data_IF_432308576318
#
_entry.id   IF_432308576318
#
_cell.length_a   1.000
_cell.length_b   1.000
_cell.length_c   1.000
_cell.angle_alpha   90.00
_cell.angle_beta   90.00
_cell.angle_gamma   90.00
#
_symmetry.space_group_name_H-M   'P 1'
#
loop_
_entity.id
_entity.type
_entity.pdbx_description
1 polymer ?
#
# COMPACT_ATOMS: atom_id res chain seq x y z
N UNK A 1 35.06 -13.43 33.26
CA UNK A 1 36.25 -13.20 32.42
C UNK A 1 35.80 -12.51 31.45
N UNK A 2 35.97 -10.91 31.35
CA UNK A 2 34.81 -10.12 30.26
C UNK A 2 36.12 -10.41 28.90
N UNK A 3 35.23 -10.70 27.82
CA UNK A 3 35.94 -10.30 26.64
C UNK A 3 35.02 -9.08 26.19
N UNK A 4 36.43 -8.14 26.17
CA UNK A 4 35.39 -6.21 25.45
C UNK A 4 35.29 -6.78 24.10
N UNK A 5 34.06 -7.09 23.74
CA UNK A 5 34.02 -6.94 22.32
C UNK A 5 33.96 -5.25 22.09
N UNK A 6 35.48 -5.37 21.07
CA UNK A 6 35.88 -4.06 20.44
C UNK A 6 35.23 -3.80 19.36
N UNK A 7 34.07 -3.24 18.98
CA UNK A 7 34.15 -2.47 17.89
C UNK A 7 34.85 -2.05 17.19
N UNK A 8 35.36 -2.43 15.90
CA UNK A 8 36.30 -2.19 15.63
C UNK A 8 35.78 -0.19 14.20
N UNK A 9 35.89 0.67 14.70
CA UNK A 9 35.95 1.34 13.33
C UNK A 9 36.76 1.46 12.75
N UNK A 10 36.70 1.90 11.52
CA UNK A 10 37.64 1.98 10.08
C UNK A 10 37.22 3.26 9.96
N UNK A 11 38.25 4.30 9.53
CA UNK A 11 37.83 5.23 8.66
C UNK A 11 38.64 5.11 7.35
N UNK A 12 38.20 5.46 6.76
CA UNK A 12 38.22 5.53 5.54
C UNK A 12 38.26 6.76 4.87
N UNK A 13 39.48 7.31 4.24
CA UNK A 13 39.64 8.99 3.61
C UNK A 13 39.55 8.60 2.33
N UNK A 14 39.03 9.22 1.45
CA UNK A 14 38.78 9.43 -0.27
C UNK A 14 39.53 10.88 -0.77
N UNK A 15 39.86 11.22 -1.30
CA UNK A 15 40.30 12.72 -1.91
C UNK A 15 39.65 12.74 -3.18
N UNK A 16 38.53 13.29 -3.50
CA UNK A 16 37.77 14.20 -4.40
C UNK A 16 38.49 15.13 -5.24
N UNK A 17 38.05 15.64 -6.10
CA UNK A 17 38.83 16.88 -7.14
C UNK A 17 39.53 17.57 -6.28
N UNK A 18 40.83 17.80 -6.71
CA UNK A 18 41.58 18.71 -6.70
C UNK A 18 41.63 20.07 -7.46
N UNK A 19 41.66 21.45 -6.85
CA UNK A 19 41.16 22.73 -7.64
C UNK A 19 42.49 23.00 -6.84
N UNK A 20 43.30 23.84 -8.11
CA UNK A 20 43.77 24.98 -8.06
C UNK A 20 43.24 26.30 -8.20
N UNK A 21 43.29 27.17 -6.96
CA UNK A 21 42.42 28.70 -7.17
C UNK A 21 43.90 30.05 -7.79
N UNK A 22 43.22 30.63 -8.77
CA UNK A 22 44.07 31.66 -9.04
C UNK A 22 45.21 32.58 -7.90
N UNK A 23 44.77 32.47 -6.85
CA UNK A 23 45.69 33.09 -6.01
C UNK A 23 46.60 31.79 -5.05
N UNK A 24 47.05 31.01 -5.95
CA UNK A 24 48.06 30.21 -5.27
C UNK A 24 47.18 29.23 -3.97
N UNK A 25 46.04 28.88 -4.47
CA UNK A 25 45.62 28.24 -3.32
C UNK A 25 44.86 26.80 -3.71
N UNK A 26 45.42 25.75 -3.05
CA UNK A 26 45.17 24.59 -3.46
C UNK A 26 43.93 24.07 -2.45
N UNK A 27 42.63 23.41 -3.26
CA UNK A 27 41.38 23.53 -2.58
C UNK A 27 41.43 22.11 -3.10
N UNK A 28 41.32 20.85 -1.78
CA UNK A 28 41.44 19.19 -1.83
C UNK A 28 39.51 18.98 -1.07
N UNK A 29 38.51 18.50 -1.56
CA UNK A 29 37.32 17.66 -1.17
C UNK A 29 37.76 16.85 -0.75
N UNK A 30 38.05 16.40 0.80
CA UNK A 30 37.96 15.32 1.07
C UNK A 30 36.62 14.93 2.05
N UNK A 31 36.34 13.12 1.58
CA UNK A 31 35.49 12.55 2.23
C UNK A 31 36.11 11.72 3.43
N UNK A 32 35.91 11.87 4.75
CA UNK A 32 35.72 10.57 5.58
C UNK A 32 34.49 9.90 6.31
N UNK A 33 34.54 8.29 5.46
CA UNK A 33 33.58 7.50 6.43
C UNK A 33 34.00 6.67 6.98
N UNK A 34 33.19 6.53 8.41
CA UNK A 34 34.11 5.30 9.23
C UNK A 34 32.91 4.55 9.39
N UNK A 35 33.37 3.54 9.25
CA UNK A 35 32.25 2.06 9.76
C UNK A 35 32.76 1.73 10.68
N UNK A 36 31.99 1.15 11.22
CA UNK A 36 31.56 0.67 12.70
C UNK A 36 31.38 -1.03 12.13
N UNK A 37 31.96 -1.69 12.08
CA UNK A 37 32.10 -2.98 11.92
C UNK A 37 31.21 -3.99 12.81
N UNK A 38 30.51 -4.54 12.86
CA UNK A 38 29.74 -5.11 14.16
C UNK A 38 29.59 -6.78 13.72
N UNK A 39 30.07 -7.28 14.70
CA UNK A 39 30.49 -8.89 14.63
C UNK A 39 28.60 -9.42 14.22
N UNK A 40 28.57 -10.67 13.42
CA UNK A 40 27.30 -10.99 13.11
C UNK A 40 26.67 -11.35 14.53
N UNK A 41 27.09 -12.01 15.41
CA UNK A 41 26.75 -12.41 16.74
C UNK A 41 26.17 -11.07 17.57
N UNK A 42 27.31 -10.26 17.68
CA UNK A 42 26.64 -9.09 18.23
C UNK A 42 25.55 -8.34 17.58
N UNK A 43 25.10 -8.41 16.42
CA UNK A 43 23.88 -8.23 15.42
C UNK A 43 22.55 -9.23 16.36
N UNK A 44 22.37 -10.15 16.66
CA UNK A 44 21.93 -11.19 17.38
C UNK A 44 21.51 -10.92 18.65
N UNK A 45 22.65 -10.27 19.32
CA UNK A 45 22.07 -10.05 20.66
C UNK A 45 21.67 -8.65 20.34
N UNK A 46 21.72 -7.57 19.92
CA UNK A 46 21.17 -6.20 19.80
C UNK A 46 19.89 -6.25 20.26
N UNK A 47 19.63 -5.71 21.45
CA UNK A 47 17.90 -5.32 21.46
C UNK A 47 17.73 -4.34 21.09
N UNK A 48 16.12 -4.58 20.36
CA UNK A 48 15.54 -3.73 19.57
C UNK A 48 15.32 -2.64 19.74
N UNK A 49 15.39 -1.40 18.74
CA UNK A 49 14.94 0.08 19.84
C UNK A 49 13.35 -0.20 19.14
N UNK A 50 12.50 -0.03 20.56
CA UNK A 50 11.25 0.34 20.63
C UNK A 50 10.68 1.20 19.78
N UNK A 51 11.53 2.66 19.66
CA UNK A 51 11.38 3.25 19.23
C UNK A 51 11.67 3.71 17.19
N UNK A 52 12.16 2.26 16.82
CA UNK A 52 12.49 2.26 15.26
C UNK A 52 10.84 2.57 14.96
N UNK A 53 11.14 3.15 13.66
CA UNK A 53 10.51 3.38 12.61
C UNK A 53 9.67 2.30 11.83
N UNK A 54 10.86 1.43 11.64
CA UNK A 54 10.69 -0.03 10.88
C UNK A 54 9.91 -1.10 12.16
N UNK A 55 8.78 -1.51 11.58
CA UNK A 55 7.81 -2.52 11.68
C UNK A 55 7.89 -4.27 11.29
N UNK A 56 9.10 -4.08 10.75
CA UNK A 56 9.81 -5.04 10.30
C UNK A 56 9.10 -6.08 8.86
N UNK A 57 8.76 -6.87 8.53
CA UNK A 57 8.04 -7.61 7.36
C UNK A 57 6.62 -7.51 7.36
N UNK A 58 6.15 -7.03 8.28
CA UNK A 58 4.99 -6.43 8.11
C UNK A 58 4.38 -5.56 7.20
N UNK A 59 3.22 -5.79 6.39
CA UNK A 59 2.99 -4.05 5.69
C UNK A 59 2.22 -2.90 6.54
N UNK A 60 2.61 -2.34 6.29
CA UNK A 60 2.15 -0.74 6.96
C UNK A 60 0.38 -0.29 6.85
N UNK A 61 0.07 -0.34 8.00
CA UNK A 61 -1.57 -0.31 7.75
C UNK A 61 -2.29 1.45 8.18
N UNK A 62 -3.55 1.58 7.90
CA UNK A 62 -3.78 3.24 7.99
C UNK A 62 -3.48 3.48 9.40
N UNK A 63 -3.23 2.77 10.55
CA UNK A 63 -2.93 3.13 11.88
C UNK A 63 -1.41 3.40 11.74
N UNK A 64 -0.71 3.27 10.77
CA UNK A 64 1.36 3.51 10.67
C UNK A 64 1.26 4.76 9.80
N UNK A 65 0.03 5.33 9.54
CA UNK A 65 0.15 6.47 8.57
C UNK A 65 1.74 7.79 9.26
N UNK A 66 1.85 7.57 10.26
CA UNK A 66 2.93 8.21 10.88
C UNK A 66 4.06 7.85 10.53
N UNK A 67 4.24 6.72 10.60
CA UNK A 67 5.16 6.02 10.39
C UNK A 67 5.83 6.10 8.95
N UNK A 68 4.43 5.80 8.20
CA UNK A 68 5.22 5.60 6.61
C UNK A 68 5.45 7.09 5.60
N UNK A 69 6.47 7.26 5.56
CA UNK A 69 6.94 8.19 4.67
C UNK A 69 8.00 8.19 3.40
N UNK A 70 8.39 8.76 2.78
CA UNK A 70 9.18 8.67 1.40
C UNK A 70 8.78 8.61 0.08
N UNK A 71 6.82 8.46 0.25
CA UNK A 71 6.41 7.94 -1.08
C UNK A 71 5.28 9.24 -1.45
N UNK A 72 5.60 10.10 -1.11
CA UNK A 72 4.36 11.53 -1.03
C UNK A 72 3.85 12.20 -1.88
N UNK A 73 5.33 11.79 -3.45
CA UNK A 73 4.52 11.99 -4.80
C UNK A 73 3.99 10.59 -4.95
N UNK A 74 4.19 9.25 -5.06
CA UNK A 74 3.16 8.29 -5.27
C UNK A 74 1.81 8.39 -4.71
N UNK A 75 1.84 8.67 -3.43
CA UNK A 75 0.68 8.60 -2.67
C UNK A 75 -0.41 9.91 -3.78
N UNK A 76 0.70 11.38 -4.24
CA UNK A 76 -0.09 11.80 -5.38
C UNK A 76 -0.72 12.02 -6.15
N UNK A 77 0.03 11.20 -6.64
CA UNK A 77 -0.27 10.58 -8.28
C UNK A 77 -1.71 9.53 -8.39
N UNK A 78 -1.42 8.75 -6.81
CA UNK A 78 -2.86 7.93 -6.73
C UNK A 78 -4.18 8.61 -6.74
N UNK A 79 -3.56 9.83 -5.85
CA UNK A 79 -5.12 10.58 -5.68
C UNK A 79 -5.98 11.31 -7.11
N UNK A 80 -4.69 11.34 -8.03
CA UNK A 80 -4.80 11.95 -9.38
C UNK A 80 -5.29 10.92 -9.66
N UNK A 81 -5.01 9.91 -9.96
CA UNK A 81 -5.67 8.58 -10.83
C UNK A 81 -7.00 8.49 -10.36
N UNK A 82 -7.54 7.94 -8.66
CA UNK A 82 -8.70 8.10 -8.49
C UNK A 82 -9.62 8.99 -8.73
N UNK A 83 -9.03 10.47 -8.92
CA UNK A 83 -10.04 10.93 -9.33
C UNK A 83 -10.52 10.94 -10.80
N UNK A 84 -9.45 10.55 -11.27
CA UNK A 84 -9.76 10.69 -13.09
C UNK A 84 -9.96 9.19 -13.20
N UNK A 85 -9.85 8.03 -13.08
CA UNK A 85 -10.97 6.69 -13.45
C UNK A 85 -10.99 5.88 -12.47
N UNK A 86 -12.27 5.24 -12.55
CA UNK A 86 -12.88 4.33 -11.54
C UNK A 86 -12.23 3.33 -11.08
N UNK A 87 -11.36 2.80 -12.12
CA UNK A 87 -10.48 1.64 -12.07
C UNK A 87 -8.97 2.06 -12.58
N UNK A 88 -8.35 1.27 -11.51
CA UNK A 88 -6.98 1.36 -11.63
C UNK A 88 -6.19 0.11 -11.07
N UNK A 89 -5.17 -0.06 -12.15
CA UNK A 89 -4.06 -1.31 -11.78
C UNK A 89 -3.06 -0.59 -11.25
N UNK A 90 -2.70 -1.02 -10.30
CA UNK A 90 -1.51 -0.83 -9.47
C UNK A 90 -0.17 -1.87 -9.32
N UNK A 91 0.75 -1.56 -10.32
CA UNK A 91 1.70 -2.30 -10.78
C UNK A 91 3.03 -2.11 -10.28
N UNK A 92 3.67 -2.82 -9.92
CA UNK A 92 5.24 -3.12 -9.13
C UNK A 92 6.04 -4.08 -8.45
N UNK A 93 7.17 -4.26 -8.49
CA UNK A 93 7.61 -5.72 -8.12
C UNK A 93 7.10 -6.19 -6.53
N UNK A 94 7.21 -7.36 -6.37
CA UNK A 94 7.12 -8.35 -5.35
C UNK A 94 7.95 -7.28 -4.09
N UNK A 95 6.76 -6.64 -2.90
CA UNK A 95 7.62 -6.05 -1.94
C UNK A 95 8.02 -4.92 -1.86
N UNK A 96 7.46 -3.91 -3.24
CA UNK A 96 8.13 -2.81 -3.27
C UNK A 96 7.28 -1.60 -2.60
N UNK A 97 6.06 -2.26 -1.86
CA UNK A 97 5.34 -1.42 -0.78
C UNK A 97 4.09 -0.99 -1.19
N UNK A 98 3.60 -1.62 -2.73
CA UNK A 98 2.05 -1.40 -3.14
C UNK A 98 0.89 -1.24 -2.11
N UNK A 99 1.00 -2.41 -1.52
CA UNK A 99 -0.22 -2.76 -0.40
C UNK A 99 0.12 -1.45 0.69
N UNK A 100 1.06 -0.92 1.21
CA UNK A 100 1.56 -0.16 2.13
C UNK A 100 1.46 1.54 1.46
N UNK A 101 1.25 1.58 0.73
CA UNK A 101 1.21 2.98 -0.35
C UNK A 101 -0.06 3.01 -0.34
N UNK A 102 -1.54 2.02 -0.66
CA UNK A 102 -2.94 2.31 -0.47
C UNK A 102 -3.24 2.52 0.60
N UNK A 103 -2.90 1.49 1.43
CA UNK A 103 -3.15 1.20 3.23
C UNK A 103 -3.03 2.02 3.98
N UNK A 104 -1.58 2.77 3.91
CA UNK A 104 -0.77 3.45 4.87
C UNK A 104 -0.97 5.21 4.36
N UNK A 105 -1.06 4.99 3.25
CA UNK A 105 -0.87 6.69 2.23
C UNK A 105 -2.29 6.96 1.66
N UNK A 106 -2.62 5.87 0.86
CA UNK A 106 -4.00 6.79 0.14
C UNK A 106 -5.08 6.48 0.89
N UNK A 107 -5.49 5.77 1.49
CA UNK A 107 -6.33 5.58 2.21
C UNK A 107 -6.67 6.76 3.58
N UNK A 108 -5.72 6.84 4.18
CA UNK A 108 -5.81 7.77 4.94
C UNK A 108 -6.17 8.82 4.56
N UNK A 109 -5.05 9.96 3.61
CA UNK A 109 -5.28 11.15 3.21
C UNK A 109 -6.75 11.21 2.10
N UNK A 110 -7.34 10.27 1.79
CA UNK A 110 -8.92 10.29 1.01
C UNK A 110 -9.45 10.10 2.27
N UNK A 111 -9.25 10.09 3.17
CA UNK A 111 -10.35 9.69 4.70
C UNK A 111 -10.40 10.99 5.19
N UNK A 112 -8.96 11.81 5.18
CA UNK A 112 -8.78 13.03 5.60
C UNK A 112 -9.70 14.48 4.78
N UNK A 113 -9.57 13.56 3.28
CA UNK A 113 -10.48 14.81 2.58
C UNK A 113 -11.66 14.39 2.42
N UNK A 114 -12.57 13.27 2.69
CA UNK A 114 -13.79 13.38 2.60
C UNK A 114 -14.37 12.49 3.50
N UNK A 115 -13.78 12.30 4.78
CA UNK A 115 -14.49 11.92 6.25
C UNK A 115 -15.18 11.09 6.25
N UNK A 116 -16.48 11.13 6.57
CA UNK A 116 -16.94 9.50 6.77
C UNK A 116 -17.90 9.66 5.43
N UNK A 117 -17.79 10.10 4.40
CA UNK A 117 -18.34 9.98 3.17
C UNK A 117 -17.33 9.07 2.64
N UNK A 118 -15.76 8.40 2.92
CA UNK A 118 -15.33 7.62 2.04
C UNK A 118 -15.28 6.21 2.98
N UNK A 119 -15.50 5.23 2.12
CA UNK A 119 -16.25 3.32 2.71
C UNK A 119 -14.92 3.00 1.66
N UNK A 120 -13.90 2.76 2.46
CA UNK A 120 -12.96 1.44 1.99
C UNK A 120 -13.24 0.36 2.05
N UNK A 121 -13.45 -0.76 1.26
CA UNK A 121 -13.21 -2.04 1.40
C UNK A 121 -11.95 -2.56 0.92
N UNK A 122 -11.07 -3.64 1.84
CA UNK A 122 -10.25 -3.86 1.32
C UNK A 122 -9.95 -5.58 1.89
N UNK A 123 -9.71 -6.47 0.89
CA UNK A 123 -9.59 -7.59 0.47
C UNK A 123 -8.65 -8.33 -0.60
N UNK A 124 -8.38 -9.05 -0.43
CA UNK A 124 -6.76 -10.34 -1.21
C UNK A 124 -8.33 -11.11 -2.00
N UNK A 125 -8.11 -11.37 -2.95
CA UNK A 125 -8.89 -12.72 -3.84
C UNK A 125 -8.83 -13.75 -3.13
N UNK A 126 -9.46 -14.77 -2.76
CA UNK A 126 -9.14 -16.24 -1.82
C UNK A 126 -9.91 -17.21 -3.09
N UNK A 127 -10.71 -17.95 -2.57
CA UNK A 127 -11.12 -19.14 -3.78
C UNK A 127 -12.41 -18.60 -4.39
N UNK A 128 -12.76 -18.11 -3.19
CA UNK A 128 -14.49 -17.47 -3.86
C UNK A 128 -13.72 -15.88 -3.82
N UNK A 129 -13.99 -15.51 -4.74
CA UNK A 129 -13.41 -13.69 -4.62
C UNK A 129 -15.17 -13.23 -4.16
N UNK A 130 -16.15 -13.36 -4.55
CA UNK A 130 -17.27 -12.69 -3.46
C UNK A 130 -17.14 -12.71 -2.50
N UNK A 131 -16.90 -14.01 -2.11
CA UNK A 131 -16.92 -14.18 -0.38
C UNK A 131 -16.19 -13.01 0.28
N UNK A 132 -15.32 -12.80 -0.10
CA UNK A 132 -14.70 -11.73 1.00
C UNK A 132 -15.47 -10.34 0.60
N UNK A 133 -15.79 -10.05 -0.48
CA UNK A 133 -16.19 -8.86 -0.90
C UNK A 133 -17.33 -8.52 -0.10
N UNK A 134 -18.49 -9.28 -0.10
CA UNK A 134 -19.08 -9.77 1.17
C UNK A 134 -18.74 -9.65 2.40
N UNK A 135 -17.83 -10.40 3.07
CA UNK A 135 -17.20 -10.46 4.11
C UNK A 135 -16.77 -8.46 4.49
N UNK A 136 -16.31 -7.79 3.71
CA UNK A 136 -15.68 -7.15 3.55
C UNK A 136 -17.00 -5.76 3.87
N UNK A 137 -18.65 -5.90 3.38
CA UNK A 137 -19.68 -5.39 3.51
C UNK A 137 -19.87 -5.50 4.47
N UNK A 138 -19.89 -6.74 5.11
CA UNK A 138 -20.27 -7.02 6.64
C UNK A 138 -20.01 -6.61 7.68
N UNK A 139 -18.65 -6.46 7.59
CA UNK A 139 -17.81 -5.75 8.72
C UNK A 139 -17.74 -4.37 8.84
N UNK A 140 -18.45 -3.59 7.33
CA UNK A 140 -18.85 -2.15 7.50
C UNK A 140 -20.41 -1.87 7.48
N UNK A 141 -21.00 -3.07 8.49
CA UNK A 141 -22.51 -2.93 8.98
C UNK A 141 -23.85 -2.56 7.67
N UNK A 142 -23.21 -3.22 6.20
CA UNK A 142 -24.62 -3.32 5.77
C UNK A 142 -25.44 -4.12 5.73
N UNK A 143 -26.60 -4.31 5.20
CA UNK A 143 -27.77 -4.44 5.75
C UNK A 143 -27.51 -6.19 4.92
N UNK A 144 -27.79 -7.70 5.49
CA UNK A 144 -27.18 -8.78 5.28
C UNK A 144 -28.39 -9.56 4.33
N UNK A 145 -28.83 -9.10 4.09
CA UNK A 145 -30.07 -10.09 3.32
C UNK A 145 -29.69 -8.78 1.91
N UNK A 146 -29.38 -7.72 1.47
CA UNK A 146 -28.95 -7.34 0.20
C UNK A 146 -28.02 -7.83 -0.48
N UNK A 147 -26.40 -7.93 1.31
CA UNK A 147 -25.05 -8.96 0.50
C UNK A 147 -25.29 -10.37 0.03
N UNK A 148 -26.38 -10.96 0.73
CA UNK A 148 -26.85 -12.29 0.42
C UNK A 148 -27.29 -12.20 -1.52
N UNK A 149 -27.82 -11.06 -1.48
CA UNK A 149 -28.23 -11.05 -3.22
C UNK A 149 -26.82 -10.54 -4.29
N UNK A 150 -25.95 -10.77 -3.46
CA UNK A 150 -24.66 -10.53 -3.96
C UNK A 150 -24.08 -11.88 -4.84
N UNK A 151 -24.47 -12.54 -5.64
CA UNK A 151 -24.33 -14.31 -6.26
C UNK A 151 -22.98 -14.19 -7.13
N UNK A 152 -22.35 -15.57 -6.99
CA UNK A 152 -21.54 -15.38 -7.79
C UNK A 152 -21.80 -16.45 -9.16
N UNK A 153 -23.28 -16.47 -9.90
CA UNK A 153 -23.10 -16.55 -10.74
C UNK A 153 -24.04 -16.02 -11.93
N UNK A 154 -23.83 -14.76 -11.72
CA UNK A 154 -24.08 -13.61 -12.51
C UNK A 154 -23.14 -12.43 -12.11
N UNK A 155 -22.57 -11.96 -13.47
CA UNK A 155 -21.94 -10.57 -13.00
C UNK A 155 -22.70 -9.45 -12.76
N UNK A 156 -23.88 -9.16 -13.17
CA UNK A 156 -24.66 -7.88 -13.47
C UNK A 156 -25.31 -8.36 -11.92
N UNK A 157 -25.42 -9.50 -11.02
CA UNK A 157 -25.81 -8.71 -9.62
C UNK A 157 -24.66 -8.45 -8.64
N UNK A 158 -23.24 -8.28 -9.10
CA UNK A 158 -22.98 -7.31 -8.04
C UNK A 158 -22.85 -6.05 -8.56
N UNK A 159 -23.08 -5.44 -9.80
CA UNK A 159 -23.23 -3.56 -10.11
C UNK A 159 -24.21 -3.70 -9.24
N UNK A 160 -25.93 -4.36 -9.73
CA UNK A 160 -26.93 -4.21 -9.22
C UNK A 160 -27.00 -3.57 -7.40
N UNK A 161 -25.91 -4.89 -6.90
CA UNK A 161 -25.73 -4.59 -5.27
C UNK A 161 -25.26 -3.53 -4.95
N UNK A 162 -23.78 -3.62 -5.76
CA UNK A 162 -23.11 -2.05 -4.98
C UNK A 162 -24.82 -1.00 -4.85
N UNK A 163 -24.59 -0.79 -6.10
CA UNK A 163 -25.74 0.05 -6.37
C UNK A 163 -26.68 0.11 -5.06
N UNK A 164 -27.47 -0.47 -4.98
CA UNK A 164 -28.71 -0.84 -3.99
C UNK A 164 -28.37 -0.27 -2.40
N UNK A 165 -26.43 -0.43 -2.39
CA UNK A 165 -26.50 -0.91 -1.12
C UNK A 165 -25.24 0.45 -0.65
N UNK A 166 -24.99 0.85 -2.07
CA UNK A 166 -24.09 2.23 -1.35
C UNK A 166 -24.91 3.11 -0.96
N UNK A 167 -24.80 4.29 -0.31
CA UNK A 167 -25.49 5.31 0.17
C UNK A 167 -25.65 6.72 -0.66
N UNK A 168 -26.10 7.43 -0.62
CA UNK A 168 -25.96 8.46 -1.59
C UNK A 168 -25.01 9.50 -0.87
N UNK A 169 -24.57 9.75 -0.12
CA UNK A 169 -23.29 10.65 -0.16
C UNK A 169 -21.37 9.54 0.56
N UNK A 170 -22.00 8.62 0.05
CA UNK A 170 -20.94 7.30 0.58
C UNK A 170 -20.06 7.67 -1.17
N UNK A 171 -18.77 7.50 -1.03
CA UNK A 171 -17.85 7.05 -1.72
C UNK A 171 -17.06 6.01 -1.15
N UNK A 172 -17.59 4.80 -2.38
CA UNK A 172 -16.22 3.83 -2.25
C UNK A 172 -15.07 3.64 -2.89
N UNK A 173 -13.71 3.05 -1.95
CA UNK A 173 -12.77 2.92 -2.59
C UNK A 173 -12.66 1.22 -2.15
N UNK A 174 -12.70 0.75 -3.33
CA UNK A 174 -13.10 -0.88 -2.85
C UNK A 174 -10.80 -1.04 -3.82
N UNK A 175 -10.12 -1.55 -2.69
CA UNK A 175 -9.01 -2.12 -3.17
C UNK A 175 -8.72 -3.44 -3.08
N UNK A 176 -8.29 -4.09 -4.53
CA UNK A 176 -8.53 -6.01 -4.55
C UNK A 176 -6.71 -6.08 -4.16
N UNK A 177 -6.14 -5.88 -2.93
CA UNK A 177 -4.87 -6.34 -2.44
C UNK A 177 -4.41 -7.57 -3.51
N UNK A 178 -3.01 -7.83 -4.09
CA UNK A 178 -2.62 -8.97 -4.63
C UNK A 178 -3.68 -9.74 -5.42
N UNK A 179 -4.47 -8.34 -6.14
CA UNK A 179 -5.02 -9.56 -7.48
C UNK A 179 -5.13 -10.02 -8.45
N UNK A 180 -3.37 -10.17 -8.42
CA UNK A 180 -2.77 -11.38 -9.25
C UNK A 180 -3.13 -13.04 -8.63
N UNK A 181 -3.81 -12.75 -7.09
CA UNK A 181 -4.09 -14.29 -5.98
C UNK A 181 -5.51 -14.86 -7.13
N UNK A 182 -6.42 -14.02 -7.65
CA UNK A 182 -7.27 -14.55 -8.41
C UNK A 182 -7.14 -15.34 -9.66
N UNK A 183 -6.00 -15.31 -10.20
CA UNK A 183 -5.62 -16.55 -10.87
C UNK A 183 -4.85 -18.15 -10.52
N UNK A 184 -4.50 -17.66 -8.81
CA UNK A 184 -3.71 -19.00 -8.53
C UNK A 184 -4.39 -19.44 -7.48
N UNK A 185 -5.38 -18.80 -6.53
CA UNK A 185 -6.14 -19.52 -5.74
C UNK A 185 -7.42 -19.80 -6.64
N UNK A 186 -8.20 -18.91 -6.56
CA UNK A 186 -9.43 -19.55 -7.67
C UNK A 186 -9.35 -20.53 -8.53
N UNK A 187 -10.09 -21.71 -8.36
CA UNK A 187 -9.48 -22.53 -9.32
C UNK A 187 -10.58 -22.45 -10.24
N UNK A 188 -12.05 -21.87 -10.53
CA UNK A 188 -13.14 -21.68 -11.09
C UNK A 188 -12.98 -20.65 -12.16
N UNK A 189 -12.70 -20.96 -13.38
CA UNK A 189 -12.41 -20.23 -14.55
C UNK A 189 -13.85 -18.91 -14.64
N UNK A 190 -14.79 -19.93 -14.43
CA UNK A 190 -16.29 -19.07 -14.63
C UNK A 190 -16.62 -17.92 -13.47
N UNK A 191 -16.19 -18.70 -12.20
CA UNK A 191 -15.70 -17.75 -11.08
C UNK A 191 -15.32 -16.55 -11.41
N UNK A 192 -13.42 -16.63 -11.98
CA UNK A 192 -12.93 -15.83 -12.25
C UNK A 192 -13.85 -15.10 -13.25
N UNK A 193 -13.98 -15.11 -14.27
CA UNK A 193 -14.80 -14.58 -15.52
C UNK A 193 -15.51 -13.63 -15.00
N UNK A 194 -16.13 -13.79 -14.07
CA UNK A 194 -17.49 -13.13 -13.56
C UNK A 194 -17.45 -11.88 -12.97
N UNK A 195 -16.43 -12.63 -11.54
CA UNK A 195 -15.80 -11.18 -10.78
C UNK A 195 -14.94 -10.10 -11.69
N UNK A 196 -14.32 -10.85 -12.47
CA UNK A 196 -13.49 -9.64 -13.98
C UNK A 196 -14.62 -8.56 -14.35
N UNK A 197 -15.25 -9.38 -14.87
CA UNK A 197 -16.80 -8.71 -15.46
C UNK A 197 -17.49 -7.86 -14.79
N UNK A 198 -17.69 -8.13 -13.59
CA UNK A 198 -18.23 -6.90 -12.58
C UNK A 198 -17.79 -5.90 -12.04
N UNK A 199 -16.33 -5.89 -11.93
CA UNK A 199 -14.99 -5.10 -11.46
C UNK A 199 -15.30 -4.06 -12.93
N UNK A 200 -15.34 -4.41 -14.24
CA UNK A 200 -14.86 -3.75 -15.15
C UNK A 200 -16.71 -2.84 -15.73
N UNK A 201 -17.73 -4.02 -15.42
CA UNK A 201 -18.95 -3.28 -15.52
C UNK A 201 -19.27 -2.04 -14.62
N UNK A 202 -18.90 -2.20 -13.36
CA UNK A 202 -18.82 -0.76 -12.36
C UNK A 202 -18.00 -0.17 -12.71
N UNK A 203 -16.99 -0.26 -12.76
CA UNK A 203 -15.54 0.74 -13.29
C UNK A 203 -16.43 1.46 -14.90
N UNK A 204 -16.81 0.97 -15.53
CA UNK A 204 -17.66 1.67 -16.41
C UNK A 204 -19.03 2.85 -16.31
N UNK A 205 -19.32 2.34 -15.53
CA UNK A 205 -20.98 3.27 -14.77
C UNK A 205 -19.74 4.88 -14.48
N UNK A 206 -20.95 6.38 -14.84
CA UNK A 206 -20.73 7.13 -14.29
C UNK A 206 -20.69 7.55 -13.01
N UNK A 207 -21.28 6.72 -11.82
CA UNK A 207 -21.81 6.23 -10.70
C UNK A 207 -20.67 7.18 -10.01
N UNK A 208 -20.74 7.87 -9.22
CA UNK A 208 -20.00 8.61 -7.53
C UNK A 208 -19.06 7.87 -7.17
N UNK A 209 -17.88 8.38 -8.23
CA UNK A 209 -16.57 8.27 -8.29
C UNK A 209 -16.10 9.73 -7.42
N UNK A 210 -14.93 9.20 -6.94
CA UNK A 210 -13.78 9.73 -5.75
C UNK A 210 -13.20 11.48 -6.63
N UNK A 211 -14.34 12.26 -7.12
CA UNK A 211 -13.81 13.36 -7.81
C UNK A 211 -14.16 14.49 -7.24
N UNK A 212 -14.53 14.17 -5.53
CA UNK A 212 -14.38 16.11 -5.24
C UNK A 212 -13.51 15.96 -3.92
N UNK A 213 -12.67 15.42 -4.12
CA UNK A 213 -12.05 15.63 -3.81
C UNK A 213 -10.78 16.64 -3.50
#
# INVERSE_FOLDING_TARGET
MNQENSSHQQQFQSFGDISAQDNAQIVIQQTSKVYQFIAREEVKERKLNPASPYIGLKKFESEDQNLFFGREQWIAKSIEAVRASNLILLLGASGSGKSSLIRAGLIPKLKNLLGKRLISLVFPPQDDPFDLFRSALIVKEYDREAIKAISQEQADNWEQACISLQREEEQWLIFIDQFEQLFTRCKDTKLQKCFIDGITRLASKKSNSIKEC
#
